data_IF_079157355053
#
_entry.id   IF_079157355053
#
_cell.length_a   1.000
_cell.length_b   1.000
_cell.length_c   1.000
_cell.angle_alpha   90.00
_cell.angle_beta   90.00
_cell.angle_gamma   90.00
#
_symmetry.space_group_name_H-M   'P 1'
#
loop_
_entity.id
_entity.type
_entity.pdbx_description
1 polymer ?
#
# COMPACT_ATOMS: atom_id res chain seq x y z
N UNK A 1 -14.90 -2.03 -73.75
CA UNK A 1 -13.59 -2.18 -73.00
C UNK A 1 -14.14 -0.85 -72.45
N UNK A 2 -14.84 -1.66 -71.01
CA UNK A 2 -15.09 0.15 -69.86
C UNK A 2 -14.06 0.09 -68.73
N UNK A 3 -12.94 1.37 -68.53
CA UNK A 3 -12.83 1.58 -67.84
C UNK A 3 -12.77 2.69 -66.32
N UNK A 4 -13.72 1.86 -65.57
CA UNK A 4 -13.79 2.03 -64.45
C UNK A 4 -12.91 2.85 -63.86
N UNK A 5 -12.91 4.46 -63.46
CA UNK A 5 -12.19 5.20 -62.78
C UNK A 5 -12.29 4.99 -61.24
N UNK A 6 -10.84 4.89 -60.65
CA UNK A 6 -11.56 5.09 -59.06
C UNK A 6 -11.04 6.00 -58.33
N UNK A 7 -11.96 6.78 -57.40
CA UNK A 7 -11.76 8.15 -56.95
C UNK A 7 -10.31 7.89 -55.88
N UNK A 8 -9.31 8.89 -55.56
CA UNK A 8 -8.29 8.69 -54.85
C UNK A 8 -8.86 9.04 -53.19
N UNK A 9 -7.95 8.23 -52.11
CA UNK A 9 -8.10 8.28 -50.88
C UNK A 9 -8.02 9.61 -50.29
N UNK A 10 -8.59 9.96 -49.14
CA UNK A 10 -8.46 11.28 -48.47
C UNK A 10 -7.75 10.57 -47.41
N UNK A 11 -6.24 11.72 -47.38
CA UNK A 11 -5.71 11.25 -46.27
C UNK A 11 -5.86 12.19 -44.93
N UNK A 12 -6.30 11.35 -43.86
CA UNK A 12 -6.68 11.70 -42.74
C UNK A 12 -5.77 12.64 -41.67
N UNK A 13 -4.95 13.62 -41.58
CA UNK A 13 -4.07 14.37 -40.76
C UNK A 13 -4.48 14.30 -39.58
N UNK A 14 -3.44 12.97 -38.83
CA UNK A 14 -3.74 13.11 -37.39
C UNK A 14 -2.80 14.65 -37.05
N UNK A 15 -4.24 15.22 -36.11
CA UNK A 15 -4.04 16.30 -35.33
C UNK A 15 -2.92 15.72 -34.23
N UNK A 16 -1.77 17.09 -33.47
CA UNK A 16 -0.64 16.29 -32.66
C UNK A 16 -1.46 17.01 -31.30
N UNK A 17 -0.59 16.10 -30.86
CA UNK A 17 -0.84 15.59 -28.77
C UNK A 17 -0.33 17.07 -28.20
N UNK A 18 -1.11 18.31 -27.55
CA UNK A 18 -0.18 18.81 -26.76
C UNK A 18 0.84 17.72 -25.79
N UNK A 19 2.14 18.56 -25.30
CA UNK A 19 2.39 17.81 -24.16
C UNK A 19 2.39 17.87 -22.96
N UNK A 20 2.22 16.98 -22.09
CA UNK A 20 1.54 17.31 -20.59
C UNK A 20 2.53 18.37 -20.00
N UNK A 21 1.94 19.24 -19.40
CA UNK A 21 2.28 19.97 -19.03
C UNK A 21 2.47 19.55 -17.14
N UNK A 22 4.12 19.98 -16.62
CA UNK A 22 4.68 19.14 -15.86
C UNK A 22 4.20 19.87 -14.52
N UNK A 23 3.72 19.14 -13.43
CA UNK A 23 3.69 19.80 -12.11
C UNK A 23 5.05 19.90 -11.48
N UNK A 24 4.49 21.82 -11.16
CA UNK A 24 5.51 22.32 -10.55
C UNK A 24 5.66 21.60 -8.94
N UNK A 25 7.16 21.40 -8.99
CA UNK A 25 7.66 20.81 -7.29
C UNK A 25 7.47 21.95 -6.30
N UNK A 26 6.79 21.55 -4.72
CA UNK A 26 6.92 22.72 -4.17
C UNK A 26 8.88 22.58 -3.60
N UNK A 27 8.97 23.99 -3.45
CA UNK A 27 10.26 24.60 -3.61
C UNK A 27 10.49 24.73 -1.77
N UNK A 28 10.47 23.53 -1.08
CA UNK A 28 10.30 23.64 0.34
C UNK A 28 11.55 23.70 0.52
N UNK A 29 12.02 25.15 1.66
CA UNK A 29 13.38 26.24 1.42
C UNK A 29 13.78 25.23 3.19
N UNK A 30 14.70 24.82 2.69
CA UNK A 30 15.85 24.19 3.88
C UNK A 30 16.04 25.94 4.91
N UNK A 31 15.21 25.39 5.67
CA UNK A 31 15.77 26.53 6.83
C UNK A 31 16.27 25.39 7.87
N UNK A 32 17.51 25.39 7.87
CA UNK A 32 18.53 25.04 9.45
C UNK A 32 18.03 26.14 10.41
N UNK A 33 17.83 24.93 11.73
CA UNK A 33 18.33 25.99 12.92
C UNK A 33 18.61 25.55 13.67
N UNK A 34 19.51 25.82 14.03
CA UNK A 34 20.88 25.44 14.74
C UNK A 34 20.87 24.96 16.69
N UNK A 35 20.51 23.96 17.22
CA UNK A 35 20.80 23.70 18.35
C UNK A 35 21.78 24.29 19.03
N UNK A 36 22.26 24.82 20.24
CA UNK A 36 23.30 24.89 20.57
C UNK A 36 24.37 23.71 21.44
N UNK A 37 25.17 23.62 21.85
CA UNK A 37 26.19 22.70 22.41
C UNK A 37 25.73 23.03 23.94
N UNK A 38 25.99 21.84 25.05
CA UNK A 38 26.50 21.91 26.38
C UNK A 38 25.57 20.69 27.41
N UNK A 39 25.86 19.77 27.37
CA UNK A 39 27.14 18.93 28.44
C UNK A 39 26.67 19.03 29.85
N UNK A 40 25.92 18.28 30.82
CA UNK A 40 27.37 17.13 30.65
C UNK A 40 27.37 15.46 30.70
N UNK A 41 28.07 14.63 30.62
CA UNK A 41 28.29 13.59 30.71
C UNK A 41 28.81 12.66 32.31
N UNK A 42 28.55 12.15 33.07
CA UNK A 42 29.42 11.30 34.03
C UNK A 42 28.94 10.23 34.24
N UNK A 43 29.81 9.35 34.20
CA UNK A 43 30.55 8.26 33.90
C UNK A 43 30.38 7.72 35.10
N UNK A 44 29.84 5.88 34.78
CA UNK A 44 30.97 4.95 35.56
C UNK A 44 30.31 4.75 37.02
N UNK A 45 29.87 3.46 37.08
CA UNK A 45 29.89 2.30 38.06
C UNK A 45 30.07 1.11 37.56
N UNK A 46 30.67 0.57 37.61
CA UNK A 46 30.53 -1.06 37.21
C UNK A 46 30.80 -1.94 38.24
N UNK A 47 30.01 -3.12 38.53
CA UNK A 47 29.35 -4.14 39.07
C UNK A 47 29.63 -5.23 38.63
N UNK A 48 30.31 -5.88 37.84
CA UNK A 48 31.09 -7.22 37.96
C UNK A 48 30.71 -8.61 38.91
N UNK A 49 29.29 -9.21 39.00
CA UNK A 49 29.90 -10.77 39.29
C UNK A 49 28.69 -11.92 38.78
N UNK A 50 28.72 -12.84 38.10
CA UNK A 50 28.06 -13.33 37.55
C UNK A 50 27.08 -14.58 38.04
N UNK A 51 25.75 -15.34 37.50
CA UNK A 51 25.58 -16.12 37.97
C UNK A 51 25.10 -17.30 37.18
N UNK A 52 25.26 -18.61 37.04
CA UNK A 52 25.67 -19.85 36.39
C UNK A 52 24.28 -20.20 35.46
N UNK A 53 24.58 -20.61 34.70
CA UNK A 53 23.06 -20.89 33.36
C UNK A 53 22.89 -22.11 34.14
N UNK A 54 21.66 -22.76 33.82
CA UNK A 54 21.75 -23.69 33.13
C UNK A 54 20.82 -24.04 31.69
N UNK A 55 22.03 -24.66 30.99
CA UNK A 55 21.37 -25.43 29.32
C UNK A 55 20.19 -26.79 30.00
N UNK A 56 19.30 -26.85 29.74
CA UNK A 56 18.24 -27.47 28.81
C UNK A 56 16.73 -27.13 28.36
N UNK A 57 17.09 -26.77 27.21
CA UNK A 57 16.53 -28.05 26.11
C UNK A 57 15.22 -28.90 27.48
N UNK A 58 14.21 -28.31 26.85
CA UNK A 58 13.06 -29.17 26.74
C UNK A 58 12.41 -28.83 25.55
N UNK A 59 12.60 -29.73 24.83
CA UNK A 59 11.90 -29.78 23.91
C UNK A 59 10.23 -30.23 23.67
N UNK A 60 9.44 -29.38 23.90
CA UNK A 60 8.05 -30.22 23.34
C UNK A 60 8.17 -31.12 22.25
N UNK A 61 8.37 -32.17 21.77
CA UNK A 61 8.18 -32.98 20.48
C UNK A 61 6.22 -32.83 20.52
N UNK A 62 5.97 -32.67 19.03
CA UNK A 62 4.93 -32.68 18.63
C UNK A 62 3.09 -31.99 19.14
N UNK A 63 3.42 -30.68 19.22
CA UNK A 63 1.97 -30.50 19.07
C UNK A 63 1.95 -29.43 17.46
N UNK A 64 1.29 -30.43 16.26
CA UNK A 64 1.07 -29.50 15.37
C UNK A 64 -0.28 -28.64 16.02
N UNK A 65 1.18 -27.54 16.07
CA UNK A 65 -0.06 -26.22 16.02
C UNK A 65 -0.58 -26.24 15.11
N UNK A 66 -1.98 -26.55 14.65
CA UNK A 66 -2.51 -25.83 13.49
C UNK A 66 -2.84 -24.55 13.26
N UNK A 67 -2.60 -23.58 12.20
CA UNK A 67 -2.21 -22.66 12.15
C UNK A 67 -3.54 -21.77 11.81
N UNK A 68 -4.49 -21.83 12.74
CA UNK A 68 -5.80 -21.54 12.47
C UNK A 68 -6.54 -20.34 12.34
N UNK A 69 -5.17 -19.84 12.61
CA UNK A 69 -5.94 -18.08 12.55
C UNK A 69 -4.36 -17.36 12.36
N UNK A 70 -4.05 -17.22 11.05
CA UNK A 70 -2.67 -17.39 11.12
C UNK A 70 -2.66 -15.42 11.12
N UNK A 71 -1.99 -15.00 11.82
CA UNK A 71 -1.97 -13.55 12.03
C UNK A 71 -1.28 -12.85 10.87
N UNK A 72 -1.89 -11.53 10.85
CA UNK A 72 -1.54 -11.33 9.63
C UNK A 72 0.08 -11.10 9.23
N UNK A 73 0.66 -10.66 8.24
CA UNK A 73 1.83 -10.43 8.24
C UNK A 73 1.99 -8.82 8.39
N UNK A 74 3.13 -8.71 8.84
CA UNK A 74 3.66 -7.36 9.17
C UNK A 74 3.76 -5.87 7.84
N UNK A 75 3.81 -6.78 7.11
CA UNK A 75 3.19 -5.68 5.66
C UNK A 75 1.76 -5.46 5.65
N UNK A 76 0.92 -6.67 5.70
CA UNK A 76 -0.56 -6.36 5.47
C UNK A 76 -0.81 -5.68 6.67
N UNK A 77 -0.59 -5.51 8.00
CA UNK A 77 -0.36 -4.74 8.99
C UNK A 77 0.01 -3.26 9.16
N UNK A 78 0.97 -3.06 7.81
CA UNK A 78 1.15 -1.69 7.86
C UNK A 78 0.12 -1.26 6.54
N UNK A 79 -0.01 -2.30 5.48
CA UNK A 79 -1.11 -1.42 4.80
C UNK A 79 -2.63 -1.36 5.01
N UNK A 80 -2.96 -2.07 6.59
CA UNK A 80 -4.36 -1.76 7.34
C UNK A 80 -4.50 -0.42 7.98
N UNK A 81 -3.28 -0.44 8.42
CA UNK A 81 -2.87 0.82 9.10
C UNK A 81 -3.47 2.66 8.54
N UNK A 82 -2.51 2.34 7.14
CA UNK A 82 -2.39 2.98 6.05
C UNK A 82 -3.61 3.32 5.35
N UNK A 83 -4.27 2.32 5.50
CA UNK A 83 -5.78 2.42 5.04
C UNK A 83 -6.91 3.34 5.91
N UNK A 84 -6.60 2.92 7.48
CA UNK A 84 -7.40 3.51 8.50
C UNK A 84 -6.67 4.96 8.23
N UNK A 85 -5.78 5.10 8.33
CA UNK A 85 -5.07 6.71 8.79
C UNK A 85 -6.20 7.37 7.62
N UNK A 86 -6.33 6.63 6.10
CA UNK A 86 -6.50 7.85 5.20
C UNK A 86 -8.00 7.73 5.45
N UNK A 87 -8.59 6.82 5.88
CA UNK A 87 -10.33 6.96 6.18
C UNK A 87 -10.34 7.63 7.29
N UNK A 88 -9.64 7.76 8.43
CA UNK A 88 -10.07 8.76 9.20
C UNK A 88 -9.28 10.20 8.90
N UNK A 89 -8.69 10.34 7.95
CA UNK A 89 -8.52 11.65 7.30
C UNK A 89 -9.91 11.66 6.33
N UNK A 90 -10.44 10.90 6.20
CA UNK A 90 -11.51 11.26 4.66
C UNK A 90 -11.05 11.12 3.65
N UNK A 91 -9.79 10.56 3.48
CA UNK A 91 -9.02 10.45 1.96
C UNK A 91 -9.94 9.21 1.43
N UNK A 92 -9.96 9.42 -0.38
CA UNK A 92 -10.38 8.64 -0.80
C UNK A 92 -10.09 7.63 -1.37
N UNK A 93 -8.45 7.65 -1.63
CA UNK A 93 -7.30 6.85 -1.81
C UNK A 93 -5.81 6.84 -0.39
N UNK A 94 -5.12 5.98 -1.03
CA UNK A 94 -3.94 5.72 -0.16
C UNK A 94 -2.93 5.56 -1.38
N UNK A 95 -1.92 4.73 -0.68
CA UNK A 95 -0.51 4.36 -1.51
C UNK A 95 0.01 3.12 -0.92
N UNK A 96 -0.64 1.91 -2.10
CA UNK A 96 0.07 0.36 -1.19
C UNK A 96 1.55 0.67 -1.40
N UNK A 97 2.00 0.47 -0.02
CA UNK A 97 3.64 0.29 0.05
C UNK A 97 4.13 -0.63 -0.33
N UNK A 98 3.63 -1.90 -0.50
CA UNK A 98 3.47 -3.14 -1.15
C UNK A 98 3.92 -3.23 -2.85
N UNK A 99 3.27 -2.85 -3.43
CA UNK A 99 2.94 -2.49 -4.93
C UNK A 99 2.78 -1.46 -5.45
N UNK A 100 2.90 -0.04 -5.33
CA UNK A 100 3.11 1.54 -5.44
C UNK A 100 1.81 1.63 -5.73
N UNK A 101 0.50 1.10 -6.07
CA UNK A 101 -0.64 1.60 -6.33
C UNK A 101 -1.55 2.50 -5.74
N UNK A 102 -2.26 3.10 -6.53
CA UNK A 102 -3.38 4.41 -5.57
C UNK A 102 -4.23 3.64 -5.29
N UNK A 103 -4.72 2.83 -4.19
CA UNK A 103 -5.59 1.99 -3.64
C UNK A 103 -6.94 2.91 -3.07
N UNK A 104 -8.39 2.46 -3.66
CA UNK A 104 -9.60 3.30 -3.26
C UNK A 104 -9.99 3.20 -1.48
N UNK A 105 -9.66 3.94 -0.95
CA UNK A 105 -10.34 3.36 0.54
C UNK A 105 -12.00 2.93 0.57
N UNK A 106 -12.42 2.56 1.52
CA UNK A 106 -13.61 1.77 2.07
C UNK A 106 -14.66 3.31 1.77
N UNK A 107 -14.18 4.43 2.29
CA UNK A 107 -15.14 5.73 1.94
C UNK A 107 -15.41 6.00 0.83
N UNK A 108 -14.34 5.62 0.19
CA UNK A 108 -14.63 5.67 -1.47
C UNK A 108 -15.42 4.84 -2.42
N UNK A 109 -15.19 3.73 -1.64
CA UNK A 109 -16.29 2.57 -2.29
C UNK A 109 -18.13 2.77 -1.56
N UNK A 110 -18.19 3.54 -0.21
CA UNK A 110 -19.43 3.70 -0.04
C UNK A 110 -19.72 5.09 -0.66
N UNK A 111 -19.14 5.71 -0.79
CA UNK A 111 -19.40 7.24 -1.50
C UNK A 111 -19.88 6.59 -3.39
N UNK A 112 -19.09 5.73 -4.01
CA UNK A 112 -19.44 5.64 -5.26
C UNK A 112 -20.76 4.37 -5.42
N UNK A 113 -20.74 3.61 -4.20
CA UNK A 113 -22.67 2.83 -3.71
C UNK A 113 -21.67 1.18 -4.81
N UNK A 114 -20.80 1.08 -5.17
CA UNK A 114 -20.37 -0.03 -6.05
C UNK A 114 -19.14 -0.54 -5.87
N UNK A 115 -18.64 -2.05 -6.15
CA UNK A 115 -17.65 -2.49 -6.43
C UNK A 115 -16.72 -1.85 -7.80
N UNK A 116 -15.64 -1.38 -7.64
CA UNK A 116 -14.50 -0.70 -9.05
C UNK A 116 -14.29 -1.99 -9.93
N UNK A 117 -14.18 -2.99 -9.47
CA UNK A 117 -13.60 -4.06 -10.17
C UNK A 117 -12.06 -4.13 -10.65
N UNK A 118 -11.17 -3.62 -9.96
CA UNK A 118 -9.95 -3.46 -9.36
C UNK A 118 -9.56 -4.31 -8.40
N UNK A 119 -9.74 -5.20 -7.74
CA UNK A 119 -9.46 -6.26 -6.95
C UNK A 119 -8.66 -5.17 -5.73
N UNK A 120 -9.59 -4.21 -5.06
CA UNK A 120 -8.93 -3.32 -3.71
C UNK A 120 -9.06 -4.48 -2.94
N UNK A 121 -8.30 -4.32 -1.97
CA UNK A 121 -7.88 -5.00 -0.65
C UNK A 121 -9.13 -4.84 0.45
N UNK A 122 -9.55 -3.61 0.17
CA UNK A 122 -10.95 -3.22 1.55
C UNK A 122 -11.92 -2.85 0.46
N UNK A 123 -12.33 -3.72 -0.16
CA UNK A 123 -13.80 -3.70 -0.93
C UNK A 123 -14.82 -4.43 -0.09
N UNK A 124 -15.87 -3.00 0.53
CA UNK A 124 -16.94 -3.25 1.34
C UNK A 124 -17.81 -4.51 0.37
N UNK A 125 -17.73 -4.73 -1.08
CA UNK A 125 -18.96 -5.52 -1.81
C UNK A 125 -17.93 -6.16 -2.00
N UNK A 126 -17.32 -7.29 -1.05
CA UNK A 126 -16.39 -8.38 -1.69
C UNK A 126 -15.89 -8.42 -2.93
N UNK A 127 -15.83 -7.84 -3.55
CA UNK A 127 -14.86 -7.99 -5.18
C UNK A 127 -15.76 -8.55 -5.78
N UNK A 128 -17.38 -8.29 -5.84
CA UNK A 128 -18.17 -8.32 -6.99
C UNK A 128 -17.56 -8.27 -8.44
N UNK A 129 -17.19 -7.34 -8.62
CA UNK A 129 -16.97 -6.99 -10.21
C UNK A 129 -15.98 -7.39 -10.34
N UNK A 130 -15.06 -8.09 -9.72
CA UNK A 130 -13.57 -8.50 -9.86
C UNK A 130 -14.20 -9.78 -11.29
N UNK A 131 -13.80 -9.53 -12.41
CA UNK A 131 -13.97 -10.42 -13.49
C UNK A 131 -12.93 -11.73 -13.27
N UNK A 132 -11.77 -11.40 -13.52
CA UNK A 132 -10.40 -12.38 -13.26
C UNK A 132 -10.78 -13.13 -11.65
N UNK A 133 -10.78 -14.14 -11.91
CA UNK A 133 -10.96 -15.07 -10.35
C UNK A 133 -9.80 -15.03 -9.97
N UNK A 134 -8.41 -15.01 -10.80
CA UNK A 134 -7.16 -14.84 -10.13
C UNK A 134 -6.10 -13.79 -9.45
N UNK A 135 -7.43 -12.85 -9.98
CA UNK A 135 -6.71 -11.72 -9.14
C UNK A 135 -7.51 -11.05 -7.56
N UNK A 136 -8.78 -12.12 -7.05
CA UNK A 136 -9.26 -11.82 -6.30
C UNK A 136 -8.72 -11.78 -5.05
N UNK A 137 -8.49 -11.11 -4.02
CA UNK A 137 -7.70 -11.32 -2.96
C UNK A 137 -8.83 -11.95 -1.65
N UNK A 138 -7.69 -12.54 -1.03
CA UNK A 138 -8.03 -13.33 0.14
C UNK A 138 -9.12 -12.23 1.20
N UNK A 139 -9.60 -12.29 1.57
CA UNK A 139 -10.90 -11.29 2.78
C UNK A 139 -9.66 -11.91 3.87
N UNK A 140 -8.81 -10.70 4.86
CA UNK A 140 -8.78 -11.11 5.69
C UNK A 140 -9.65 -10.12 7.08
N UNK A 141 -10.14 -10.34 7.88
CA UNK A 141 -11.08 -9.33 8.68
C UNK A 141 -9.95 -8.37 9.11
N UNK A 142 -9.18 -7.80 9.48
CA UNK A 142 -8.47 -7.28 9.31
C UNK A 142 -8.30 -5.85 8.85
N UNK A 143 -8.78 -6.39 7.28
CA UNK A 143 -9.13 -5.43 5.97
C UNK A 143 -10.18 -4.68 6.52
N UNK A 144 -11.26 -4.99 7.31
CA UNK A 144 -12.57 -4.14 7.54
C UNK A 144 -12.65 -3.34 8.80
N UNK A 145 -11.10 -2.86 9.76
CA UNK A 145 -11.78 -2.14 10.53
C UNK A 145 -11.50 -0.64 10.24
#
# INVERSE_FOLDING_TARGET
>A
MATRRVPAQVTATFGGRPPAARPARPLWVSAGLRQPLGVPLCSASEGERGDVGPRAQDSPAGAERRPETAALTAAERRIADLHAAACAAQQLTYADPATGYVVLTRLAHLRRGRCCGSACRHCPYGQVNVQDPAKKKKFNSCFYV
#
